data_IF_236634480882
#
_entry.id   IF_236634480882
#
_cell.length_a   1.000
_cell.length_b   1.000
_cell.length_c   1.000
_cell.angle_alpha   90.00
_cell.angle_beta   90.00
_cell.angle_gamma   90.00
#
_symmetry.space_group_name_H-M   'P 1'
#
loop_
_entity.id
_entity.type
_entity.pdbx_description
1 polymer ?
#
# COMPACT_ATOMS: atom_id res chain seq x y z
N UNK A 1 39.30 -78.25 -28.45
CA UNK A 1 38.83 -77.37 -29.05
C UNK A 1 38.45 -76.44 -28.53
N UNK A 2 38.53 -75.13 -29.39
CA UNK A 2 38.52 -74.31 -28.93
C UNK A 2 37.44 -73.43 -28.56
N UNK A 3 37.99 -72.66 -27.54
CA UNK A 3 36.79 -71.75 -26.74
C UNK A 3 37.28 -70.11 -27.48
N UNK A 4 36.66 -69.74 -27.46
CA UNK A 4 36.30 -68.48 -28.68
C UNK A 4 35.52 -67.51 -27.96
N UNK A 5 36.41 -66.64 -27.68
CA UNK A 5 36.46 -65.60 -26.80
C UNK A 5 35.00 -64.18 -27.54
N UNK A 6 33.98 -64.05 -26.74
CA UNK A 6 33.15 -63.08 -27.27
C UNK A 6 33.76 -61.73 -26.75
N UNK A 7 33.57 -60.55 -27.05
CA UNK A 7 34.23 -59.30 -26.42
C UNK A 7 32.99 -58.92 -26.56
N UNK A 8 32.95 -58.00 -25.17
CA UNK A 8 31.84 -57.15 -24.04
C UNK A 8 31.28 -55.86 -25.39
N UNK A 9 30.39 -55.96 -25.65
CA UNK A 9 29.93 -55.15 -26.39
C UNK A 9 29.71 -53.69 -25.61
N UNK A 10 30.07 -52.57 -25.46
CA UNK A 10 30.24 -51.50 -24.44
C UNK A 10 28.58 -50.74 -24.98
N UNK A 11 27.66 -50.94 -23.95
CA UNK A 11 26.40 -50.25 -24.36
C UNK A 11 26.73 -48.78 -23.96
N UNK A 12 26.66 -47.80 -24.80
CA UNK A 12 26.88 -46.73 -24.62
C UNK A 12 25.67 -45.99 -23.85
N UNK A 13 25.71 -46.06 -22.90
CA UNK A 13 24.14 -45.20 -22.41
C UNK A 13 24.22 -43.60 -22.72
N UNK A 14 23.56 -43.41 -23.78
CA UNK A 14 23.00 -41.79 -23.79
C UNK A 14 22.59 -41.86 -22.76
N UNK A 15 22.51 -41.46 -21.56
CA UNK A 15 21.79 -40.60 -20.64
C UNK A 15 21.35 -39.24 -21.10
N UNK A 16 20.62 -39.22 -22.05
CA UNK A 16 19.67 -38.07 -22.29
C UNK A 16 19.04 -37.37 -21.38
N UNK A 17 19.80 -36.11 -21.02
CA UNK A 17 19.84 -35.22 -19.85
C UNK A 17 18.13 -34.77 -20.03
N UNK A 18 17.24 -35.62 -19.58
CA UNK A 18 15.75 -34.95 -19.38
C UNK A 18 15.63 -33.96 -18.13
N UNK A 19 16.48 -32.46 -18.18
CA UNK A 19 15.98 -31.25 -17.90
C UNK A 19 13.99 -31.62 -17.48
N UNK A 20 13.83 -31.73 -16.15
CA UNK A 20 12.48 -31.84 -16.67
C UNK A 20 11.74 -30.65 -17.02
N UNK A 21 11.42 -30.69 -17.66
CA UNK A 21 10.30 -30.08 -18.53
C UNK A 21 9.47 -28.99 -17.62
N UNK A 22 10.15 -27.81 -16.81
CA UNK A 22 9.34 -26.76 -16.18
C UNK A 22 8.02 -26.48 -16.51
N UNK A 23 6.95 -27.11 -16.56
CA UNK A 23 5.64 -26.93 -16.71
C UNK A 23 5.26 -25.39 -16.39
N UNK A 24 5.43 -24.42 -16.52
CA UNK A 24 4.94 -23.22 -16.44
C UNK A 24 3.43 -23.39 -16.17
N UNK A 25 2.90 -23.74 -15.07
CA UNK A 25 1.09 -23.76 -14.87
C UNK A 25 0.94 -22.08 -15.01
N UNK A 26 0.02 -22.43 -16.00
CA UNK A 26 -1.19 -20.90 -16.78
C UNK A 26 -1.11 -20.67 -15.34
N UNK A 27 -0.88 -19.35 -15.68
CA UNK A 27 -1.24 -18.33 -14.21
C UNK A 27 -2.97 -18.40 -14.26
N UNK A 28 -3.79 -19.10 -13.10
CA UNK A 28 -4.87 -19.33 -12.73
C UNK A 28 -5.83 -17.94 -13.51
N UNK A 29 -7.34 -18.01 -14.15
CA UNK A 29 -7.23 -16.87 -15.23
C UNK A 29 -7.99 -16.19 -13.50
N UNK A 30 -7.64 -14.82 -14.01
CA UNK A 30 -8.06 -14.06 -12.60
C UNK A 30 -9.59 -14.33 -12.35
N UNK A 31 -10.11 -14.70 -11.51
CA UNK A 31 -11.22 -14.73 -11.07
C UNK A 31 -11.88 -13.34 -10.52
N UNK A 32 -12.60 -12.99 -11.27
CA UNK A 32 -13.13 -11.72 -11.17
C UNK A 32 -14.25 -11.87 -9.94
N UNK A 33 -13.72 -11.78 -8.87
CA UNK A 33 -14.39 -11.73 -7.47
C UNK A 33 -15.51 -10.87 -7.74
N UNK A 34 -16.76 -11.16 -7.86
CA UNK A 34 -17.84 -10.06 -7.60
C UNK A 34 -18.04 -9.02 -6.64
N UNK A 35 -17.90 -7.59 -6.68
CA UNK A 35 -18.26 -6.95 -5.15
C UNK A 35 -19.21 -7.49 -4.53
N UNK A 36 -18.97 -7.97 -3.47
CA UNK A 36 -20.24 -8.15 -1.90
C UNK A 36 -21.29 -6.77 -1.96
N UNK A 37 -22.22 -6.76 -1.48
CA UNK A 37 -22.93 -6.17 -0.71
C UNK A 37 -22.22 -5.37 0.05
N UNK A 38 -21.50 -6.09 1.28
CA UNK A 38 -20.41 -5.25 2.15
C UNK A 38 -19.59 -4.65 1.44
N UNK A 39 -18.97 -4.47 0.25
CA UNK A 39 -17.75 -3.99 -0.22
C UNK A 39 -18.72 -2.40 -0.54
N UNK A 40 -19.49 -2.55 -1.52
CA UNK A 40 -20.20 -1.20 -1.36
C UNK A 40 -20.64 -0.24 -1.09
N UNK A 41 -21.55 -0.55 0.42
CA UNK A 41 -21.92 -0.58 1.59
C UNK A 41 -20.58 0.52 2.43
N UNK A 42 -19.47 -0.48 1.82
CA UNK A 42 -18.25 0.38 3.01
C UNK A 42 -17.60 1.27 1.98
N UNK A 43 -17.71 1.08 0.59
CA UNK A 43 -17.09 2.48 -0.43
C UNK A 43 -18.02 3.72 -0.50
N UNK A 44 -19.69 3.16 -0.54
CA UNK A 44 -20.26 4.09 -0.49
C UNK A 44 -20.11 5.20 1.03
N UNK A 45 -19.88 4.65 2.23
CA UNK A 45 -19.52 5.23 3.58
C UNK A 45 -18.22 5.85 3.68
N UNK A 46 -17.33 5.21 2.99
CA UNK A 46 -15.86 6.12 2.69
C UNK A 46 -16.18 7.46 1.74
N UNK A 47 -17.16 7.14 0.51
CA UNK A 47 -17.26 7.92 -0.52
C UNK A 47 -17.56 9.40 0.34
N UNK A 48 -18.88 9.28 0.74
CA UNK A 48 -19.88 9.59 1.70
C UNK A 48 -19.03 10.38 2.63
N UNK A 49 -18.22 10.15 3.78
CA UNK A 49 -17.16 10.44 4.69
C UNK A 49 -16.11 11.72 3.86
N UNK A 50 -16.19 10.90 2.70
CA UNK A 50 -14.69 11.69 2.12
C UNK A 50 -15.41 13.32 0.94
N UNK A 51 -16.83 13.48 0.54
CA UNK A 51 -17.33 14.70 0.66
C UNK A 51 -17.68 14.96 1.32
N UNK A 52 -18.07 14.60 2.48
CA UNK A 52 -18.58 15.53 3.90
C UNK A 52 -17.26 16.27 4.22
N UNK A 53 -15.65 15.48 4.68
CA UNK A 53 -15.39 16.15 5.24
C UNK A 53 -14.00 17.25 4.22
N UNK A 54 -14.23 16.49 2.88
CA UNK A 54 -14.10 17.82 2.09
C UNK A 54 -14.29 18.87 2.07
N UNK A 55 -15.83 19.74 2.73
CA UNK A 55 -16.07 20.31 2.48
C UNK A 55 -15.45 21.67 3.66
N UNK A 56 -14.92 20.87 4.83
CA UNK A 56 -14.41 21.68 6.47
C UNK A 56 -13.48 22.28 5.43
N UNK A 57 -13.26 23.67 6.22
CA UNK A 57 -11.86 24.51 6.17
C UNK A 57 -10.74 24.17 6.96
N UNK A 58 -9.38 23.72 6.42
CA UNK A 58 -7.90 23.09 7.20
C UNK A 58 -8.10 24.02 8.49
N UNK A 59 -7.82 23.39 9.25
CA UNK A 59 -7.41 23.42 10.92
C UNK A 59 -8.72 23.79 11.64
N UNK A 60 -10.01 23.50 11.07
CA UNK A 60 -11.09 24.01 12.32
C UNK A 60 -11.78 22.80 12.85
N UNK A 61 -11.61 22.81 14.10
CA UNK A 61 -12.26 22.34 15.30
C UNK A 61 -13.38 21.23 14.32
N UNK A 62 -13.92 21.87 13.54
CA UNK A 62 -14.94 20.70 12.97
C UNK A 62 -14.36 19.60 11.93
N UNK A 63 -13.49 20.29 11.12
CA UNK A 63 -12.46 19.12 10.31
C UNK A 63 -11.99 17.81 11.47
N UNK A 64 -10.93 18.32 12.29
CA UNK A 64 -10.55 18.28 13.31
C UNK A 64 -11.21 16.55 14.33
N UNK A 65 -12.60 16.93 14.72
CA UNK A 65 -13.25 16.35 15.16
C UNK A 65 -14.11 15.19 14.26
N UNK A 66 -14.49 15.51 13.01
CA UNK A 66 -14.94 14.77 11.76
C UNK A 66 -13.62 13.81 11.25
N UNK A 67 -12.39 13.78 12.07
CA UNK A 67 -11.49 13.05 11.70
C UNK A 67 -11.06 12.12 12.28
N UNK A 68 -10.82 12.70 14.12
CA UNK A 68 -10.83 11.95 14.84
C UNK A 68 -11.73 11.16 15.60
N UNK A 69 -13.00 11.45 15.20
CA UNK A 69 -13.92 10.61 16.09
C UNK A 69 -14.02 9.34 15.31
N UNK A 70 -14.26 9.26 14.02
CA UNK A 70 -14.74 8.20 12.96
C UNK A 70 -12.91 7.06 13.12
N UNK A 71 -11.71 7.74 13.27
CA UNK A 71 -10.41 7.39 13.54
C UNK A 71 -10.18 6.59 14.62
N UNK A 72 -10.76 7.20 15.54
CA UNK A 72 -10.55 6.43 17.21
C UNK A 72 -12.05 5.18 17.25
N UNK A 73 -13.02 5.58 16.75
CA UNK A 73 -14.14 4.17 16.64
C UNK A 73 -13.26 3.44 16.30
N UNK A 74 -12.51 3.73 14.85
CA UNK A 74 -12.25 2.59 13.94
C UNK A 74 -10.97 1.92 14.73
N UNK A 75 -10.08 2.84 15.63
CA UNK A 75 -8.50 2.20 16.55
C UNK A 75 -9.79 1.09 17.41
N UNK A 76 -10.77 1.87 18.33
CA UNK A 76 -11.39 1.19 18.97
C UNK A 76 -11.95 -0.27 18.97
N UNK A 77 -12.74 -0.14 17.81
CA UNK A 77 -12.81 -1.87 17.05
C UNK A 77 -11.89 -2.99 16.55
N UNK A 78 -11.23 -2.10 16.27
CA UNK A 78 -10.13 -3.05 15.83
C UNK A 78 -8.85 -4.04 17.47
N UNK A 79 -9.17 -2.75 18.32
CA UNK A 79 -8.44 -3.45 19.97
C UNK A 79 -10.18 -4.48 20.63
N UNK A 80 -10.95 -5.05 19.76
CA UNK A 80 -11.73 -5.17 20.28
C UNK A 80 -11.28 -7.35 20.39
N UNK A 81 -11.06 -7.79 21.33
CA UNK A 81 -10.52 -8.96 20.88
C UNK A 81 -11.65 -10.29 20.26
N UNK A 82 -12.63 -9.64 19.88
CA UNK A 82 -13.58 -10.63 18.83
C UNK A 82 -13.31 -9.90 17.27
N UNK A 83 -11.97 -9.13 17.04
CA UNK A 83 -11.86 -9.27 15.80
C UNK A 83 -10.45 -9.85 15.48
N UNK A 84 -11.04 -10.49 13.92
CA UNK A 84 -10.11 -10.99 13.26
C UNK A 84 -8.55 -10.29 13.27
N UNK A 85 -7.69 -11.52 13.67
CA UNK A 85 -6.06 -10.73 13.68
C UNK A 85 -5.76 -11.04 12.66
N UNK A 86 -5.19 -10.15 11.39
CA UNK A 86 -4.67 -10.48 10.22
C UNK A 86 -2.71 -10.57 10.88
N UNK A 87 -2.67 -11.47 10.04
CA UNK A 87 -0.66 -11.99 10.42
C UNK A 87 -0.35 -10.87 10.50
N UNK A 88 0.88 -10.65 11.17
CA UNK A 88 1.67 -9.13 11.78
C UNK A 88 2.26 -9.12 9.64
N UNK A 89 2.47 -8.06 9.93
CA UNK A 89 2.65 -7.77 8.20
C UNK A 89 4.43 -7.92 8.43
N UNK A 90 5.20 -8.73 7.11
CA UNK A 90 6.41 -9.14 7.15
C UNK A 90 7.32 -7.31 7.82
N UNK A 91 8.62 -7.68 8.24
CA UNK A 91 9.15 -6.70 8.65
C UNK A 91 10.04 -5.80 7.48
N UNK A 92 9.61 -4.40 7.69
CA UNK A 92 10.20 -4.13 6.12
C UNK A 92 11.55 -3.88 6.54
N UNK A 93 12.16 -3.80 5.46
CA UNK A 93 13.39 -4.38 5.06
C UNK A 93 14.57 -2.41 5.78
N UNK A 94 15.19 -2.86 6.32
CA UNK A 94 15.82 -1.74 7.26
C UNK A 94 16.02 -0.52 6.26
N UNK A 95 16.29 -0.68 4.97
CA UNK A 95 17.14 0.43 3.92
C UNK A 95 16.05 0.77 3.66
N UNK A 96 15.19 0.46 3.35
CA UNK A 96 13.59 0.88 3.16
C UNK A 96 12.99 2.16 4.22
N UNK A 97 12.94 1.44 5.47
CA UNK A 97 12.61 2.53 6.46
C UNK A 97 13.79 3.59 6.65
N UNK A 98 14.92 2.96 6.62
CA UNK A 98 16.17 4.26 6.57
C UNK A 98 16.17 5.28 5.51
N UNK A 99 15.92 4.99 4.42
CA UNK A 99 14.95 6.11 3.12
C UNK A 99 14.20 6.43 3.50
N UNK A 100 13.23 6.27 4.08
CA UNK A 100 11.78 6.77 4.10
C UNK A 100 12.10 7.96 5.41
N UNK A 101 12.68 7.41 6.56
CA UNK A 101 13.25 8.10 7.66
C UNK A 101 13.89 9.59 7.05
N UNK A 102 15.04 9.12 6.35
CA UNK A 102 15.51 10.15 5.64
C UNK A 102 14.81 11.12 4.65
N UNK A 103 14.21 10.73 3.80
CA UNK A 103 13.21 12.00 3.39
C UNK A 103 12.34 12.21 4.38
N UNK A 104 11.81 12.12 5.24
CA UNK A 104 10.69 12.58 6.17
C UNK A 104 11.66 13.88 7.22
N UNK A 105 13.34 13.60 7.34
CA UNK A 105 14.18 14.38 8.57
C UNK A 105 13.91 15.32 7.65
N UNK A 106 14.57 15.12 5.80
CA UNK A 106 15.00 16.48 5.25
C UNK A 106 14.09 17.09 4.88
N UNK A 107 12.81 16.47 4.60
CA UNK A 107 11.21 17.31 4.49
C UNK A 107 10.99 18.07 6.11
N UNK A 108 11.27 17.80 7.05
CA UNK A 108 10.95 18.74 8.40
C UNK A 108 11.90 19.34 8.37
N UNK A 109 13.15 19.04 8.28
CA UNK A 109 14.43 20.47 8.42
C UNK A 109 13.64 21.45 7.45
N UNK A 110 13.44 21.35 6.35
CA UNK A 110 13.03 22.09 5.25
C UNK A 110 12.31 22.89 5.28
N UNK A 111 10.66 22.39 6.10
CA UNK A 111 9.72 23.24 6.46
C UNK A 111 10.38 24.01 7.81
N UNK A 112 10.87 23.41 8.76
CA UNK A 112 10.99 24.21 10.13
C UNK A 112 11.79 25.42 9.89
N UNK A 113 12.66 25.13 8.43
CA UNK A 113 13.68 26.31 7.98
C UNK A 113 13.01 27.21 7.46
N UNK A 114 11.70 27.39 6.44
CA UNK A 114 10.74 27.88 5.64
C UNK A 114 10.01 28.42 6.66
N UNK A 115 9.38 28.31 8.02
CA UNK A 115 8.73 28.54 8.75
C UNK A 115 9.18 29.79 9.81
N UNK A 116 10.83 29.23 10.33
CA UNK A 116 11.53 29.89 10.65
C UNK A 116 11.78 31.47 10.17
N UNK A 117 11.72 31.23 9.02
CA UNK A 117 11.90 32.52 7.69
C UNK A 117 10.30 32.95 7.65
N UNK A 118 9.42 32.58 8.01
CA UNK A 118 8.18 33.55 8.23
C UNK A 118 7.39 33.20 7.02
N UNK A 119 7.49 32.26 6.36
CA UNK A 119 6.34 30.88 5.72
C UNK A 119 6.49 32.39 4.55
N UNK A 120 6.94 32.87 3.40
CA UNK A 120 6.62 33.47 2.91
C UNK A 120 6.20 32.41 0.91
N UNK A 121 6.33 33.71 -0.12
CA UNK A 121 6.53 33.04 -1.06
C UNK A 121 8.00 32.68 -1.54
N UNK A 122 9.33 33.24 -0.51
CA UNK A 122 10.26 33.58 -1.27
C UNK A 122 10.87 32.21 -0.01
N UNK A 123 10.41 31.73 0.87
CA UNK A 123 10.49 30.22 1.58
C UNK A 123 9.51 29.70 1.84
N UNK A 124 8.76 28.95 0.74
CA UNK A 124 7.82 28.71 0.78
C UNK A 124 7.38 27.35 1.91
N UNK A 125 6.70 27.11 2.83
CA UNK A 125 6.23 25.70 3.46
C UNK A 125 5.64 25.02 1.97
N UNK A 126 5.56 23.89 2.39
CA UNK A 126 4.65 22.83 1.82
C UNK A 126 2.92 23.06 1.76
N UNK A 127 2.63 23.52 3.17
CA UNK A 127 1.38 23.80 2.86
C UNK A 127 1.09 25.24 1.54
N UNK A 128 1.49 26.43 1.99
CA UNK A 128 1.81 27.10 0.57
C UNK A 128 1.62 26.46 -0.60
N UNK A 129 2.80 25.54 -0.83
CA UNK A 129 3.09 25.34 -2.10
C UNK A 129 1.56 24.27 -2.24
N UNK A 130 1.35 23.54 -1.61
CA UNK A 130 0.08 22.52 -1.78
C UNK A 130 -1.60 23.53 -1.55
N UNK A 131 -1.27 24.72 -1.23
CA UNK A 131 -2.40 25.58 -0.90
C UNK A 131 -3.38 25.81 -2.58
N UNK A 132 -2.74 25.77 -3.68
CA UNK A 132 -3.43 26.00 -4.93
C UNK A 132 -4.23 24.47 -5.36
N UNK A 133 -3.28 23.62 -5.09
CA UNK A 133 -3.60 22.18 -5.18
C UNK A 133 -4.92 21.64 -4.09
N UNK A 134 -5.14 22.18 -3.15
CA UNK A 134 -5.75 20.84 -2.11
C UNK A 134 -6.96 22.03 -1.52
N UNK A 135 -6.60 23.50 -1.46
CA UNK A 135 -7.93 24.40 -1.48
C UNK A 135 -9.40 24.29 -1.80
N UNK A 136 -9.59 24.02 -3.27
CA UNK A 136 -10.63 23.46 -3.77
C UNK A 136 -10.94 22.70 -3.17
N UNK A 137 -12.07 23.09 -2.40
CA UNK A 137 -13.77 21.40 -1.84
C UNK A 137 -13.55 20.24 -2.99
N UNK A 138 -13.67 20.22 -4.05
CA UNK A 138 -13.03 18.87 -5.03
C UNK A 138 -12.18 17.89 -4.80
N UNK A 139 -10.64 19.31 -4.78
CA UNK A 139 -9.35 18.48 -4.46
C UNK A 139 -9.47 17.80 -3.05
N UNK A 140 -9.96 18.28 -1.97
CA UNK A 140 -10.00 18.14 -0.81
C UNK A 140 -10.44 16.44 -0.74
N UNK A 141 -11.75 16.38 -0.88
CA UNK A 141 -12.57 15.25 -1.57
C UNK A 141 -11.59 14.16 -2.37
N UNK A 142 -11.29 14.75 -3.28
CA UNK A 142 -10.36 14.02 -4.35
C UNK A 142 -9.10 13.06 -3.68
N UNK A 143 -8.57 13.93 -2.73
CA UNK A 143 -7.21 13.89 -1.31
C UNK A 143 -7.94 12.23 -0.37
N UNK A 144 -9.31 12.73 -0.04
CA UNK A 144 -9.31 11.78 1.07
C UNK A 144 -10.10 10.46 0.47
N UNK A 145 -10.59 10.63 -0.73
CA UNK A 145 -10.65 9.07 -1.64
C UNK A 145 -9.40 8.19 -2.17
N UNK A 146 -8.23 9.54 -2.37
CA UNK A 146 -7.16 8.74 -2.11
C UNK A 146 -6.70 7.80 -1.04
N UNK A 147 -6.86 8.91 -0.03
CA UNK A 147 -6.12 8.29 1.21
C UNK A 147 -7.10 7.03 1.62
N UNK A 148 -8.20 6.67 1.32
CA UNK A 148 -9.10 5.41 1.89
C UNK A 148 -8.54 4.27 0.80
N UNK A 149 -8.43 5.08 -0.39
CA UNK A 149 -8.05 3.90 -1.74
C UNK A 149 -6.79 3.26 -1.27
N UNK A 150 -5.69 4.21 -1.13
CA UNK A 150 -4.32 3.84 -0.55
C UNK A 150 -4.46 2.49 1.09
N UNK A 151 -5.46 3.34 2.00
CA UNK A 151 -5.49 2.36 2.79
C UNK A 151 -6.44 1.07 2.34
N UNK A 152 -6.97 0.64 1.84
CA UNK A 152 -7.94 -0.58 1.68
C UNK A 152 -6.81 -1.46 0.98
N UNK A 153 -6.23 -0.83 0.17
CA UNK A 153 -4.87 -1.18 -0.91
C UNK A 153 -4.16 -1.75 0.31
N UNK A 154 -3.61 -1.03 1.46
CA UNK A 154 -2.68 -1.81 1.97
C UNK A 154 -3.28 -3.25 3.42
N UNK A 155 -4.21 -2.87 3.35
CA UNK A 155 -4.82 -4.04 4.70
C UNK A 155 -5.00 -5.29 3.38
N UNK A 156 -5.37 -4.96 2.08
CA UNK A 156 -5.78 -6.43 0.80
C UNK A 156 -4.39 -6.62 0.85
N UNK A 157 -3.22 -6.40 1.16
CA UNK A 157 -2.25 -7.15 0.52
C UNK A 157 -1.38 -7.80 1.51
#
# INVERSE_FOLDING_TARGET
>A
MTQESVPAGRRADTAGDRTPLRVHTVPEPLSVTHPTSEMISWAAVGLGFSLIAGTFARLTIPAELATVLPGAALVWYALRPTTAHFPAPEPFARRSTVAWAAVAVAFGIWELYAAARGSTHAHPTLSILLGPLIDPPPARAAGYVAWLLAGVWVVRR
#
